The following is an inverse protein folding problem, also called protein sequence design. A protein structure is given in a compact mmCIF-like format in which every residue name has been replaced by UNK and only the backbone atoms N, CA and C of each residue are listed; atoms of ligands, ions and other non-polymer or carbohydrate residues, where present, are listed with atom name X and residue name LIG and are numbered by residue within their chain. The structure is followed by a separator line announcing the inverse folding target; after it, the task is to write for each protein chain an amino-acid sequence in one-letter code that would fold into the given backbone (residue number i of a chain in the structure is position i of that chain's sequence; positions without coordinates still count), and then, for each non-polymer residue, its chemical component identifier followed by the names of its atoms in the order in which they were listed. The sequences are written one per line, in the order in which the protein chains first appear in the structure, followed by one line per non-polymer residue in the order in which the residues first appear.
data_IF_597766398884
#
_entry.id   IF_597766398884
#
_cell.length_a   1.000
_cell.length_b   1.000
_cell.length_c   1.000
_cell.angle_alpha   90.00
_cell.angle_beta   90.00
_cell.angle_gamma   90.00
#
_symmetry.space_group_name_H-M   'P 1'
#
loop_
_entity.id
_entity.type
_entity.pdbx_description
1 polymer ?
#
# COMPACT_ATOMS: atom_id res chain seq x y z
N UNK A 1 -27.45 -1.63 2.70
CA UNK A 1 -26.97 -1.19 1.39
C UNK A 1 -26.30 -1.71 1.13
N UNK A 2 -25.04 -1.75 0.25
CA UNK A 2 -24.06 -1.99 0.01
C UNK A 2 -22.97 -1.19 -0.30
N UNK A 3 -21.94 -1.42 0.08
CA UNK A 3 -20.47 -0.25 0.18
C UNK A 3 -19.63 -0.64 -0.69
N UNK A 4 -18.99 -0.19 -1.88
CA UNK A 4 -17.92 -0.70 -2.43
C UNK A 4 -17.08 0.71 -2.60
N UNK A 5 -15.61 0.23 -2.16
CA UNK A 5 -14.61 1.14 -2.74
C UNK A 5 -13.56 0.60 -3.49
N UNK A 6 -13.57 1.36 -4.70
CA UNK A 6 -12.62 0.38 -5.80
C UNK A 6 -11.61 1.83 -5.63
N UNK A 7 -10.42 1.37 -5.59
CA UNK A 7 -9.18 2.36 -4.93
C UNK A 7 -8.15 1.69 -6.52
N UNK A 8 -7.83 3.02 -7.82
CA UNK A 8 -6.52 2.60 -8.32
C UNK A 8 -5.70 3.67 -7.66
N UNK A 9 -4.33 2.59 -7.37
CA UNK A 9 -2.94 3.23 -6.82
C UNK A 9 -2.63 3.89 -8.05
N UNK A 10 -2.39 5.29 -7.05
CA UNK A 10 -1.30 6.59 -7.72
C UNK A 10 -2.12 6.90 -9.46
N UNK A 11 -2.94 6.69 -9.37
CA UNK A 11 -3.94 7.06 -10.90
C UNK A 11 -3.83 8.49 -11.28
N UNK A 12 -3.92 8.97 -9.91
CA UNK A 12 -3.85 11.11 -9.85
C UNK A 12 -2.39 11.15 -10.86
N UNK A 13 -2.18 12.59 -11.48
CA UNK A 13 -0.76 13.36 -12.29
C UNK A 13 -1.16 14.34 -12.17
N UNK A 14 -0.08 14.80 -12.56
CA UNK A 14 0.15 16.38 -13.29
C UNK A 14 0.40 16.42 -14.54
N UNK A 15 -0.53 17.53 -15.01
CA UNK A 15 -0.17 17.94 -16.70
C UNK A 15 1.18 17.65 -17.34
N UNK A 16 1.48 16.79 -18.17
CA UNK A 16 2.56 16.61 -19.17
C UNK A 16 2.91 17.30 -20.00
N UNK A 17 4.00 17.25 -20.10
CA UNK A 17 4.11 18.16 -22.11
C UNK A 17 4.10 16.67 -23.02
N UNK A 18 4.25 15.10 -22.08
CA UNK A 18 4.53 13.92 -22.76
C UNK A 18 2.75 13.62 -23.37
N UNK A 19 1.98 14.36 -22.56
CA UNK A 19 0.59 14.03 -22.88
C UNK A 19 0.09 14.98 -23.57
N UNK A 20 0.94 16.24 -24.05
CA UNK A 20 0.59 17.26 -24.70
C UNK A 20 -0.15 18.25 -23.72
N UNK A 21 0.21 18.32 -22.53
CA UNK A 21 -0.26 18.78 -21.20
C UNK A 21 -1.65 18.79 -20.69
N UNK A 22 -1.54 17.04 -20.60
CA UNK A 22 -3.02 16.95 -20.44
C UNK A 22 -2.45 15.47 -18.99
N UNK A 23 -3.22 14.66 -18.15
CA UNK A 23 -3.09 14.05 -17.27
C UNK A 23 -3.14 12.95 -17.90
N UNK A 24 -2.56 11.05 -17.79
CA UNK A 24 -3.40 10.50 -17.87
C UNK A 24 -4.61 9.87 -17.85
N UNK A 25 -5.29 10.50 -17.09
CA UNK A 25 -7.24 10.26 -16.43
C UNK A 25 -7.42 11.01 -17.46
N UNK A 26 -6.84 12.36 -17.62
CA UNK A 26 -7.63 12.82 -18.76
C UNK A 26 -7.32 12.46 -20.61
N UNK A 27 -6.13 11.45 -20.91
CA UNK A 27 -6.10 10.80 -21.90
C UNK A 27 -7.13 9.13 -21.93
N UNK A 28 -6.88 8.49 -20.74
CA UNK A 28 -7.68 7.15 -20.82
C UNK A 28 -8.86 7.36 -21.46
N UNK A 29 -9.55 6.51 -21.60
CA UNK A 29 -10.81 6.22 -22.25
C UNK A 29 -11.42 5.09 -21.30
N UNK A 30 -12.42 5.82 -20.03
CA UNK A 30 -12.51 5.67 -18.61
C UNK A 30 -14.55 5.91 -18.89
N UNK A 31 -15.00 5.25 -19.44
CA UNK A 31 -16.83 5.51 -19.82
C UNK A 31 -17.39 5.43 -18.46
N UNK A 32 -17.02 4.32 -17.36
CA UNK A 32 -17.64 3.38 -16.50
C UNK A 32 -17.30 4.72 -14.70
N UNK A 33 -15.96 4.93 -14.87
CA UNK A 33 -15.64 6.58 -14.27
C UNK A 33 -16.49 7.54 -14.41
N UNK A 34 -16.40 7.58 -15.55
CA UNK A 34 -16.98 9.46 -16.16
C UNK A 34 -18.49 8.88 -16.03
N UNK A 35 -18.99 7.69 -16.04
CA UNK A 35 -20.70 7.95 -15.61
C UNK A 35 -20.76 7.80 -14.28
N UNK A 36 -19.98 7.40 -13.19
CA UNK A 36 -19.72 7.29 -11.97
C UNK A 36 -19.51 8.96 -11.50
N UNK A 37 -18.67 9.71 -11.90
CA UNK A 37 -18.39 11.39 -11.86
C UNK A 37 -19.95 11.84 -12.46
N UNK A 38 -19.55 11.80 -13.86
CA UNK A 38 -21.25 12.43 -14.26
C UNK A 38 -22.51 12.34 -13.54
N UNK A 39 -22.85 11.21 -13.26
CA UNK A 39 -24.51 10.85 -12.22
C UNK A 39 -24.42 10.83 -10.92
N UNK A 40 -22.67 10.98 -10.23
CA UNK A 40 -22.61 10.80 -8.79
C UNK A 40 -22.08 12.58 -8.73
N UNK A 41 -21.47 11.88 -7.55
CA UNK A 41 -20.59 13.71 -7.04
C UNK A 41 -19.40 13.17 -6.83
N UNK A 42 -18.55 14.06 -8.19
CA UNK A 42 -17.11 14.30 -8.42
C UNK A 42 -16.09 15.24 -7.29
N UNK A 43 -15.40 14.93 -6.82
CA UNK A 43 -14.71 15.74 -5.87
C UNK A 43 -13.11 15.25 -5.83
N UNK A 44 -12.27 16.19 -4.80
CA UNK A 44 -11.06 15.74 -3.95
C UNK A 44 -11.02 15.36 -2.72
N UNK A 45 -10.01 14.72 -2.72
CA UNK A 45 -9.76 14.00 -1.03
C UNK A 45 -8.05 13.77 -0.62
N UNK A 46 -8.23 14.57 0.51
CA UNK A 46 -6.28 14.92 1.19
C UNK A 46 -6.15 13.36 1.81
N UNK A 47 -5.94 12.77 1.31
CA UNK A 47 -5.34 11.35 1.97
C UNK A 47 -3.92 11.81 2.67
N UNK A 48 -3.30 12.68 2.40
CA UNK A 48 -1.72 12.72 2.97
C UNK A 48 -1.75 13.87 3.93
N UNK A 49 -2.03 13.72 5.14
CA UNK A 49 -1.61 14.65 6.71
C UNK A 49 -0.33 15.88 6.29
N UNK A 50 -0.83 16.78 6.30
CA UNK A 50 0.59 17.69 6.67
C UNK A 50 1.90 17.06 7.35
N UNK A 51 3.29 17.01 6.74
CA UNK A 51 3.97 16.39 7.09
C UNK A 51 4.24 14.91 7.28
N UNK A 52 3.15 14.43 6.83
CA UNK A 52 3.65 13.10 6.81
C UNK A 52 4.40 12.37 5.31
N UNK A 53 4.88 11.27 5.05
CA UNK A 53 5.55 10.82 3.58
C UNK A 53 3.56 10.50 2.73
N UNK A 54 3.86 10.71 1.75
CA UNK A 54 2.87 10.40 0.59
C UNK A 54 3.12 8.81 0.40
N UNK A 55 3.19 7.84 1.18
CA UNK A 55 3.30 6.40 1.17
C UNK A 55 1.59 5.90 1.19
N UNK A 56 1.37 4.93 0.07
CA UNK A 56 0.00 3.77 -0.02
C UNK A 56 -0.45 3.52 1.65
N UNK A 57 0.39 3.22 2.57
CA UNK A 57 0.08 2.84 3.74
C UNK A 57 -0.40 4.57 4.56
N UNK A 58 -0.14 5.70 4.41
CA UNK A 58 -0.55 6.51 4.90
C UNK A 58 -1.86 7.29 4.44
N UNK A 59 -1.95 6.58 3.30
CA UNK A 59 -2.73 7.15 2.37
C UNK A 59 -4.50 6.06 2.33
N UNK A 60 -3.95 4.84 2.37
CA UNK A 60 -5.14 3.37 2.89
C UNK A 60 -5.26 3.54 4.26
N UNK A 61 -4.59 4.03 5.23
CA UNK A 61 -5.01 4.50 6.17
C UNK A 61 -6.46 6.11 6.76
N UNK A 62 -6.15 6.84 5.78
CA UNK A 62 -6.93 7.80 5.80
C UNK A 62 -8.40 7.54 4.87
N UNK A 63 -7.98 6.80 3.71
CA UNK A 63 -8.89 6.29 2.84
C UNK A 63 -10.21 5.11 3.36
N UNK A 64 -9.83 4.53 4.73
CA UNK A 64 -10.38 3.59 5.65
C UNK A 64 -11.29 4.50 6.69
N UNK A 65 -10.69 5.71 7.07
CA UNK A 65 -11.14 6.64 7.88
C UNK A 65 -10.42 6.73 9.29
N UNK A 66 -9.22 5.90 8.88
CA UNK A 66 -7.92 6.29 10.25
C UNK A 66 -7.42 7.48 10.13
N UNK A 67 -7.31 8.12 11.24
CA UNK A 67 -6.08 9.80 11.29
C UNK A 67 -4.62 8.75 11.31
N UNK A 68 -4.47 8.88 9.88
CA UNK A 68 -2.95 8.25 9.54
C UNK A 68 -1.54 9.40 11.03
N UNK A 69 -1.99 10.53 11.46
CA UNK A 69 -1.43 11.06 12.38
C UNK A 69 -0.98 10.19 13.49
N UNK A 70 -2.37 9.55 14.11
CA UNK A 70 -2.42 9.14 15.56
C UNK A 70 -2.61 7.45 15.34
N UNK A 71 -2.75 6.59 13.99
CA UNK A 71 -2.50 5.74 14.11
C UNK A 71 -1.23 5.22 13.40
N UNK A 72 -0.48 5.38 12.37
CA UNK A 72 0.68 5.33 11.76
C UNK A 72 1.82 5.02 12.62
N UNK A 73 2.14 3.50 13.02
CA UNK A 73 3.16 3.32 13.65
C UNK A 73 4.74 2.88 12.85
N UNK A 74 4.81 2.92 11.59
CA UNK A 74 5.38 1.98 10.88
C UNK A 74 5.10 1.26 9.55
N UNK A 75 5.93 0.93 8.97
CA UNK A 75 5.76 -0.15 7.84
C UNK A 75 5.41 -1.76 8.68
N UNK A 76 6.38 -1.65 9.35
CA UNK A 76 6.78 -3.29 9.63
C UNK A 76 5.22 -4.03 10.68
N UNK A 77 4.48 -3.46 11.65
CA UNK A 77 3.53 -4.27 12.21
C UNK A 77 2.33 -3.77 10.91
N UNK A 78 2.38 -3.13 9.45
CA UNK A 78 1.46 -3.50 8.70
C UNK A 78 1.18 -4.97 8.21
N UNK A 79 2.64 -4.95 7.59
CA UNK A 79 3.39 -6.11 6.72
C UNK A 79 3.31 -7.46 8.26
N UNK A 80 3.04 -7.21 9.33
CA UNK A 80 3.28 -8.33 10.41
C UNK A 80 1.47 -8.73 10.18
N UNK A 81 0.62 -7.46 10.27
CA UNK A 81 -0.71 -8.29 10.39
C UNK A 81 -1.03 -8.72 8.98
N UNK A 82 -0.67 -8.08 7.53
CA UNK A 82 -0.59 -9.14 7.16
C UNK A 82 -0.34 -10.67 6.68
N UNK A 83 0.48 -10.61 6.99
CA UNK A 83 1.17 -12.34 7.68
C UNK A 83 0.66 -12.91 8.57
N UNK A 84 -0.10 -12.73 9.27
CA UNK A 84 -1.36 -13.33 10.51
C UNK A 84 -0.59 -13.45 11.84
N UNK A 85 0.71 -12.75 11.86
CA UNK A 85 1.75 -12.47 13.43
C UNK A 85 0.58 -11.36 13.80
N UNK A 86 0.79 -11.86 15.23
CA UNK A 86 -0.12 -11.18 16.40
C UNK A 86 0.96 -10.40 17.09
N UNK A 87 1.14 -9.37 16.82
CA UNK A 87 1.65 -8.26 17.78
C UNK A 87 1.14 -7.55 19.35
N UNK A 88 1.72 -8.03 20.18
CA UNK A 88 1.43 -7.73 21.86
C UNK A 88 1.49 -6.21 21.89
N UNK A 89 1.20 -5.76 23.05
CA UNK A 89 0.99 -4.13 22.88
C UNK A 89 2.53 -3.77 23.32
N UNK A 90 3.28 -4.14 23.57
CA UNK A 90 4.78 -3.79 23.77
C UNK A 90 5.78 -4.60 22.61
N UNK A 91 5.02 -5.45 21.83
CA UNK A 91 5.94 -5.86 20.47
C UNK A 91 6.24 -4.71 19.68
N UNK A 92 7.40 -4.60 18.73
CA UNK A 92 7.84 -4.16 17.63
C UNK A 92 8.08 -5.01 16.57
N UNK A 93 7.50 -4.48 15.35
CA UNK A 93 7.98 -5.33 13.92
C UNK A 93 8.89 -4.57 13.24
N UNK A 94 9.30 -4.96 12.87
CA UNK A 94 10.91 -4.37 11.74
C UNK A 94 10.69 -4.97 10.70
N UNK A 95 10.64 -3.83 9.59
CA UNK A 95 11.13 -4.61 7.98
C UNK A 95 12.64 -5.46 8.55
N UNK A 96 12.45 -6.47 7.48
CA UNK A 96 14.09 -7.12 7.36
C UNK A 96 13.94 -7.57 6.05
N UNK A 97 15.14 -6.41 5.48
CA UNK A 97 15.66 -6.64 4.18
C UNK A 97 16.91 -7.70 4.03
N UNK A 98 16.79 -8.26 3.13
CA UNK A 98 18.38 -9.29 3.06
C UNK A 98 18.73 -8.26 1.70
N UNK A 99 20.22 -7.90 2.22
CA UNK A 99 20.91 -6.75 1.46
C UNK A 99 22.14 -6.71 1.08
N UNK A 100 23.10 -6.81 -0.15
CA UNK A 100 24.18 -6.28 -0.48
C UNK A 100 24.88 -5.47 0.34
N UNK A 101 25.75 -5.02 1.17
CA UNK A 101 26.93 -4.17 0.99
C UNK A 101 27.52 -4.85 0.55
N UNK A 102 28.38 -3.63 -0.61
CA UNK A 102 29.64 -3.36 -1.28
C UNK A 102 30.46 -2.94 -0.23
N UNK A 103 32.41 -3.45 -0.31
CA UNK A 103 33.22 -2.79 0.28
C UNK A 103 32.94 -3.70 2.01
N UNK A 104 31.97 -4.38 2.53
CA UNK A 104 31.77 -5.04 3.66
C UNK A 104 32.96 -4.55 4.85
N UNK A 105 32.70 -4.63 6.06
CA UNK A 105 33.40 -4.24 6.49
C UNK A 105 34.61 -3.33 7.15
N UNK A 106 34.49 -2.18 5.86
CA UNK A 106 35.34 -1.22 5.79
C UNK A 106 35.11 -0.14 6.37
N UNK A 107 35.52 1.29 6.27
CA UNK A 107 34.88 2.31 6.08
C UNK A 107 34.13 2.96 5.14
N UNK A 108 34.48 2.82 4.23
CA UNK A 108 33.29 3.00 2.67
C UNK A 108 32.42 1.65 2.58
N UNK A 109 31.98 1.15 3.15
CA UNK A 109 30.73 0.18 3.05
C UNK A 109 29.80 1.08 2.89
N UNK A 110 28.98 0.91 1.74
CA UNK A 110 28.24 1.20 1.25
C UNK A 110 26.84 0.09 0.87
N UNK A 111 25.26 0.40 0.58
CA UNK A 111 24.60 -0.25 0.00
C UNK A 111 24.65 -0.18 -1.39
N UNK A 112 25.17 -1.40 -1.68
CA UNK A 112 25.06 -1.62 -3.04
C UNK A 112 23.85 -1.88 -3.66
N UNK A 113 22.94 -3.16 -2.91
CA UNK A 113 21.99 -3.47 -3.60
C UNK A 113 20.88 -3.84 -2.54
N UNK A 114 19.87 -3.36 -1.87
CA UNK A 114 18.48 -3.45 -1.16
C UNK A 114 18.04 -4.53 -1.37
N UNK A 115 18.03 -5.47 -2.53
CA UNK A 115 17.22 -6.48 -2.84
C UNK A 115 18.00 -7.53 -3.00
N UNK A 116 19.35 -7.57 -2.99
CA UNK A 116 20.65 -8.51 -2.77
C UNK A 116 20.26 -8.98 -4.72
N UNK A 117 20.25 -8.08 -5.00
CA UNK A 117 20.23 -8.58 -6.52
C UNK A 117 18.72 -9.78 -6.82
N UNK A 118 17.34 -8.86 -6.52
CA UNK A 118 16.20 -9.73 -6.46
C UNK A 118 15.90 -11.03 -6.04
N UNK A 119 16.70 -11.36 -4.76
CA UNK A 119 16.89 -12.53 -4.60
C UNK A 119 15.62 -13.59 -4.57
N UNK A 120 15.31 -14.64 -5.09
CA UNK A 120 14.01 -15.31 -4.67
C UNK A 120 13.46 -15.59 -3.33
N UNK A 121 12.09 -15.88 -3.87
CA UNK A 121 11.61 -15.93 -2.52
C UNK A 121 12.05 -17.58 -1.53
N UNK A 122 12.30 -18.34 -2.64
CA UNK A 122 13.08 -20.06 -1.89
C UNK A 122 14.24 -19.54 -1.49
N UNK A 123 15.02 -18.83 -2.40
CA UNK A 123 16.53 -18.65 -1.82
C UNK A 123 16.59 -18.38 -0.08
N UNK A 124 15.93 -16.60 -0.27
CA UNK A 124 15.75 -15.99 1.22
C UNK A 124 15.15 -16.63 2.33
N UNK A 125 13.68 -17.43 2.08
CA UNK A 125 13.23 -18.29 3.09
C UNK A 125 14.13 -19.17 3.58
N UNK A 126 15.36 -20.05 2.98
CA UNK A 126 16.51 -20.76 3.70
C UNK A 126 17.24 -19.74 5.05
N UNK A 127 17.61 -18.56 4.28
CA UNK A 127 18.28 -17.70 4.33
C UNK A 127 17.88 -17.44 6.08
N UNK A 128 16.19 -16.86 5.80
CA UNK A 128 15.80 -16.06 7.41
C UNK A 128 15.33 -17.21 7.68
N UNK A 129 15.19 -18.73 7.59
CA UNK A 129 15.01 -19.59 8.83
C UNK A 129 16.28 -19.71 9.29
N UNK A 130 17.27 -20.00 9.13
CA UNK A 130 18.66 -20.00 9.34
C UNK A 130 18.90 -18.97 10.34
N UNK A 131 18.67 -17.81 9.84
CA UNK A 131 18.94 -16.87 11.00
C UNK A 131 17.94 -16.87 12.37
N UNK A 132 16.41 -16.98 11.75
CA UNK A 132 15.52 -17.63 13.11
C UNK A 132 16.14 -18.36 13.84
N UNK A 133 16.50 -19.64 12.92
CA UNK A 133 17.50 -20.89 13.93
C UNK A 133 18.28 -19.91 14.92
N UNK A 134 19.35 -19.38 14.59
CA UNK A 134 20.60 -19.02 14.89
C UNK A 134 20.06 -17.94 16.15
N UNK A 135 19.25 -17.24 15.80
CA UNK A 135 19.15 -15.86 16.64
C UNK A 135 17.81 -15.60 17.67
N UNK A 136 17.09 -16.56 17.01
CA UNK A 136 15.90 -16.54 18.00
C UNK A 136 15.21 -17.06 19.43
N UNK A 137 14.73 -16.23 20.24
CA UNK A 137 14.74 -16.02 21.24
C UNK A 137 13.30 -15.89 21.81
N UNK A 138 12.95 -15.38 22.97
CA UNK A 138 12.09 -14.77 23.89
C UNK A 138 12.05 -13.42 23.25
N UNK A 139 12.97 -12.95 22.92
CA UNK A 139 13.11 -11.46 22.68
C UNK A 139 12.81 -11.33 21.44
N UNK A 140 13.43 -11.92 20.55
CA UNK A 140 13.45 -11.77 18.71
C UNK A 140 13.18 -12.74 17.56
N UNK A 141 12.45 -12.28 17.02
CA UNK A 141 11.44 -13.66 16.66
C UNK A 141 11.48 -12.82 14.60
N UNK A 142 11.68 -14.05 13.74
CA UNK A 142 12.58 -13.71 12.39
C UNK A 142 11.47 -14.28 11.27
N UNK A 143 10.80 -13.96 10.58
CA UNK A 143 9.68 -14.24 9.22
C UNK A 143 10.34 -14.16 8.21
N UNK A 144 9.87 -15.24 7.48
CA UNK A 144 10.11 -15.32 6.05
C UNK A 144 8.86 -14.56 5.39
N UNK A 145 9.51 -13.59 4.91
CA UNK A 145 7.91 -12.69 3.59
C UNK A 145 8.51 -13.24 2.17
N UNK A 146 8.59 -12.65 1.05
CA UNK A 146 8.54 -12.11 -0.29
C UNK A 146 9.92 -11.83 -0.74
N UNK A 147 10.84 -12.30 -1.60
CA UNK A 147 12.08 -12.20 -2.10
C UNK A 147 13.04 -11.25 -1.20
N UNK A 148 13.58 -10.96 -0.83
CA UNK A 148 14.35 -9.74 -0.05
C UNK A 148 13.66 -9.00 0.88
N UNK A 149 12.21 -8.79 1.37
CA UNK A 149 11.55 -7.93 2.19
C UNK A 149 11.14 -9.47 3.29
N UNK A 150 11.18 -9.06 4.74
CA UNK A 150 11.16 -10.15 5.80
C UNK A 150 10.67 -9.51 6.94
N UNK A 151 10.27 -9.99 7.93
CA UNK A 151 10.33 -9.70 9.38
C UNK A 151 10.76 -9.95 10.31
N UNK A 152 11.24 -9.13 11.43
CA UNK A 152 11.89 -9.30 12.78
C UNK A 152 10.78 -8.71 13.83
N UNK A 153 10.66 -9.40 14.77
CA UNK A 153 9.62 -8.98 15.70
C UNK A 153 10.35 -8.94 17.26
N UNK A 154 10.70 -7.79 17.84
CA UNK A 154 11.10 -7.81 18.57
C UNK A 154 9.91 -7.19 19.70
N UNK A 155 9.86 -8.59 20.12
CA UNK A 155 9.09 -8.79 21.70
C UNK A 155 9.28 -8.28 22.80
N UNK A 156 8.17 -7.49 23.09
CA UNK A 156 8.37 -6.29 24.64
C UNK A 156 9.42 -5.34 24.62
N UNK A 157 9.56 -4.93 23.46
CA UNK A 157 10.85 -3.97 23.28
C UNK A 157 10.32 -2.52 23.94
N UNK A 158 11.62 -2.01 24.66
CA UNK A 158 11.44 -1.06 25.48
C UNK A 158 11.70 0.30 24.31
N UNK A 159 12.15 0.52 23.68
CA UNK A 159 12.77 1.16 22.75
C UNK A 159 12.25 1.14 21.11
N UNK A 160 12.59 2.34 20.62
CA UNK A 160 11.89 2.43 19.33
C UNK A 160 13.06 3.35 18.43
N UNK A 161 13.98 2.93 18.10
CA UNK A 161 15.60 3.61 17.54
C UNK A 161 14.69 4.21 15.85
N UNK A 162 15.37 5.25 15.57
CA UNK A 162 15.10 5.75 14.45
C UNK A 162 16.03 4.57 13.20
N UNK A 163 15.48 4.35 12.08
CA UNK A 163 15.62 3.40 11.30
C UNK A 163 15.75 4.49 10.28
N UNK A 164 16.38 3.74 8.93
CA UNK A 164 16.55 4.13 7.51
C UNK A 164 15.85 3.13 6.36
N UNK A 165 15.14 3.43 5.22
CA UNK A 165 14.86 2.81 4.67
C UNK A 165 15.75 2.09 3.52
N UNK A 166 16.39 0.71 3.33
CA UNK A 166 17.55 0.83 2.45
C UNK A 166 17.88 0.96 0.98
N UNK A 167 16.81 1.37 0.17
CA UNK A 167 16.01 1.80 -0.83
C UNK A 167 16.26 3.17 -1.07
N UNK A 168 16.26 3.95 -0.16
CA UNK A 168 16.57 5.42 -0.10
C UNK A 168 17.80 5.76 -0.30
N UNK A 169 18.73 4.87 -0.10
CA UNK A 169 20.31 4.95 0.27
C UNK A 169 21.38 4.14 -0.55
N UNK A 170 20.44 3.32 -1.79
CA UNK A 170 21.30 2.87 -2.63
C UNK A 170 22.77 3.60 -3.49
N UNK A 171 23.71 2.89 -3.14
CA UNK A 171 25.03 3.50 -3.63
C UNK A 171 25.69 4.56 -2.17
N UNK A 172 25.02 4.73 -1.36
CA UNK A 172 25.64 5.94 -0.07
C UNK A 172 26.46 5.21 0.60
N UNK A 173 27.49 5.83 1.65
CA UNK A 173 28.07 5.07 2.56
C UNK A 173 26.83 4.75 3.55
N UNK A 174 27.03 3.58 4.36
CA UNK A 174 25.63 3.17 4.72
C UNK A 174 26.43 3.35 6.62
N UNK A 175 27.22 3.83 7.04
CA UNK A 175 27.01 4.24 8.49
C UNK A 175 26.71 5.52 8.63
N UNK A 176 25.75 6.39 8.12
CA UNK A 176 24.97 7.64 8.50
C UNK A 176 23.60 7.13 8.73
N UNK A 177 23.17 5.97 8.30
CA UNK A 177 22.40 5.32 8.13
C UNK A 177 21.84 4.65 8.93
N UNK A 178 23.02 3.51 9.51
CA UNK A 178 22.36 2.69 10.60
C UNK A 178 21.17 3.27 11.74
N UNK A 179 20.92 2.24 12.19
CA UNK A 179 19.98 3.06 13.25
C UNK A 179 20.14 3.84 14.11
N UNK A 180 19.35 4.53 14.70
CA UNK A 180 20.01 5.86 15.62
C UNK A 180 18.97 5.77 17.05
N UNK A 181 19.36 6.69 18.22
CA UNK A 181 18.99 6.79 19.21
C UNK A 181 19.07 5.74 20.56
N UNK A 182 17.65 5.53 21.21
CA UNK A 182 17.65 4.92 22.31
C UNK A 182 17.54 3.09 21.50
N UNK A 183 18.05 2.17 22.32
CA UNK A 183 18.09 0.83 21.86
C UNK A 183 18.34 0.68 19.76
N UNK A 184 19.14 1.66 19.58
CA UNK A 184 19.98 1.37 18.42
C UNK A 184 21.05 0.56 18.43
N UNK A 185 21.78 0.44 19.50
CA UNK A 185 22.92 -0.75 20.01
C UNK A 185 22.55 -2.04 19.66
N UNK A 186 21.51 -2.64 20.23
CA UNK A 186 20.92 -3.55 19.75
C UNK A 186 20.46 -3.87 18.82
N UNK A 187 19.64 -2.89 17.88
CA UNK A 187 19.14 -3.67 16.47
C UNK A 187 20.68 -3.49 15.84
N UNK A 188 21.87 -3.05 15.97
CA UNK A 188 23.27 -2.51 15.40
C UNK A 188 23.78 -3.98 15.46
N UNK A 189 23.97 -4.63 16.54
CA UNK A 189 24.77 -5.87 16.88
C UNK A 189 23.76 -7.04 16.76
N UNK A 190 22.14 -6.97 16.63
CA UNK A 190 21.64 -8.05 15.71
C UNK A 190 21.61 -7.94 14.38
N UNK A 191 21.86 -6.67 13.45
CA UNK A 191 22.57 -6.92 12.45
C UNK A 191 23.69 -7.24 11.68
N UNK A 192 24.67 -6.67 12.79
CA UNK A 192 26.06 -7.73 12.52
C UNK A 192 26.08 -9.08 12.83
N UNK A 193 25.21 -9.70 13.88
CA UNK A 193 25.52 -11.10 14.02
C UNK A 193 24.54 -11.86 13.10
N UNK A 194 23.73 -11.28 12.68
CA UNK A 194 23.13 -12.02 11.21
C UNK A 194 24.06 -11.70 10.59
N UNK A 195 25.07 -11.00 10.26
CA UNK A 195 25.82 -11.37 9.03
C UNK A 195 26.71 -11.89 9.36
N UNK A 196 27.33 -12.43 10.65
CA UNK A 196 27.84 -13.87 10.89
C UNK A 196 27.27 -14.92 10.13
N UNK A 197 26.10 -15.33 10.60
CA UNK A 197 25.21 -15.88 9.65
C UNK A 197 25.53 -16.14 8.35
N UNK A 198 25.35 -15.18 7.74
CA UNK A 198 25.19 -15.13 6.29
C UNK A 198 26.73 -15.38 5.56
N UNK A 199 27.95 -14.74 6.09
CA UNK A 199 29.14 -15.69 5.60
C UNK A 199 29.36 -16.42 5.13
N UNK A 200 29.29 -17.40 5.40
CA UNK A 200 29.37 -18.88 4.63
C UNK A 200 27.60 -19.85 4.74
N UNK A 201 26.91 -19.02 4.23
CA UNK A 201 25.55 -19.57 4.18
C UNK A 201 25.54 -20.20 2.81
N UNK A 202 24.84 -21.80 2.59
CA UNK A 202 25.12 -22.06 1.77
C UNK A 202 24.54 -21.58 0.24
N UNK A 203 23.77 -20.51 0.66
CA UNK A 203 22.84 -20.16 -0.64
C UNK A 203 23.48 -18.78 -1.07
N UNK A 204 24.30 -17.93 -0.49
CA UNK A 204 25.13 -16.93 -0.73
C UNK A 204 26.93 -17.99 -1.93
N UNK A 205 27.14 -18.78 -0.85
CA UNK A 205 27.93 -19.80 -2.06
C UNK A 205 27.44 -20.26 -3.30
N UNK A 206 26.05 -20.86 -3.50
CA UNK A 206 25.75 -20.79 -4.84
C UNK A 206 25.81 -18.85 -5.71
N UNK A 207 25.23 -18.72 -4.97
CA UNK A 207 24.66 -17.35 -5.63
C UNK A 207 25.79 -16.56 -6.11
N UNK A 208 27.25 -17.02 -5.77
CA UNK A 208 28.30 -16.31 -5.60
C UNK A 208 28.96 -16.83 -6.99
N UNK A 209 29.03 -18.16 -6.88
CA UNK A 209 29.21 -19.41 -7.81
C UNK A 209 28.63 -19.05 -8.90
N UNK A 210 27.21 -18.38 -9.30
CA UNK A 210 26.54 -18.32 -10.19
C UNK A 210 26.75 -16.82 -10.62
N UNK A 211 27.57 -15.81 -10.59
CA UNK A 211 27.89 -14.41 -10.35
C UNK A 211 26.74 -13.54 -9.94
N UNK A 212 26.28 -14.39 -8.86
CA UNK A 212 25.13 -13.34 -8.33
C UNK A 212 25.44 -12.78 -7.09
N UNK A 213 24.41 -11.35 -7.23
CA UNK A 213 24.90 -11.00 -5.86
C UNK A 213 24.28 -11.39 -4.32
N UNK A 214 25.19 -11.51 -3.06
CA UNK A 214 24.77 -12.57 -2.02
C UNK A 214 24.62 -11.50 -1.48
N UNK A 215 23.24 -11.96 -0.18
CA UNK A 215 22.53 -11.33 0.53
C UNK A 215 23.47 -11.52 1.55
N UNK A 216 24.65 -10.73 2.13
CA UNK A 216 25.58 -10.21 2.65
C UNK A 216 25.09 -9.99 4.34
N UNK A 217 23.84 -9.04 4.43
CA UNK A 217 23.64 -8.65 5.44
C UNK A 217 22.22 -8.52 5.95
N UNK A 218 21.74 -8.31 6.75
CA UNK A 218 19.88 -8.03 7.47
C UNK A 218 19.91 -6.26 7.45
N UNK A 219 18.94 -5.94 6.95
CA UNK A 219 18.70 -4.55 7.40
C UNK A 219 17.45 -4.08 7.60
N UNK A 220 17.13 -3.68 9.34
CA UNK A 220 16.13 -3.87 10.06
C UNK A 220 15.49 -1.98 10.11
N UNK A 221 14.60 -1.94 9.51
CA UNK A 221 13.86 -0.55 9.20
C UNK A 221 12.31 -0.56 9.63
N UNK A 222 11.53 0.60 9.24
CA UNK A 222 10.32 0.80 9.05
C UNK A 222 9.61 0.30 10.31
N UNK A 223 10.53 -0.05 11.68
CA UNK A 223 9.72 -0.58 12.85
C UNK A 223 8.59 0.50 12.89
N UNK A 224 7.75 -0.59 14.19
CA UNK A 224 6.34 -0.18 14.67
C UNK A 224 6.13 -0.94 15.98
N UNK A 225 5.27 -0.46 16.79
CA UNK A 225 4.21 -1.16 17.07
C UNK A 225 3.18 -1.44 16.89
N UNK A 226 2.14 -2.42 16.82
CA UNK A 226 0.77 -3.01 16.66
C UNK A 226 -0.11 -0.94 16.41
N UNK A 227 -0.41 -1.15 15.19
CA UNK A 227 -1.33 0.75 15.60
C UNK A 227 -2.91 0.24 16.20
N UNK A 228 -3.36 1.25 16.62
CA UNK A 228 -4.61 1.50 17.44
C UNK A 228 -5.33 1.49 16.31
N UNK A 229 -6.04 0.86 16.52
CA UNK A 229 -7.15 0.83 15.71
C UNK A 229 -8.96 0.34 15.97
N UNK A 230 -10.11 1.07 16.25
CA UNK A 230 -10.62 0.34 16.04
C UNK A 230 -11.56 -0.21 14.78
N UNK A 231 -11.51 -1.61 14.46
CA UNK A 231 -11.76 -2.15 13.01
C UNK A 231 -13.19 -1.28 12.37
N UNK A 232 -13.31 -1.13 11.29
CA UNK A 232 -14.62 -1.07 10.93
C UNK A 232 -16.07 -1.85 11.17
N UNK A 233 -15.54 -3.15 11.12
CA UNK A 233 -16.40 -4.05 11.22
C UNK A 233 -17.41 -3.98 12.53
N UNK A 234 -16.94 -3.07 13.72
CA UNK A 234 -17.14 -2.73 14.78
C UNK A 234 -17.83 -1.50 15.06
N UNK A 235 -16.60 -0.72 13.81
CA UNK A 235 -17.14 1.15 14.15
C UNK A 235 -18.70 1.61 13.17
N UNK A 236 -18.63 0.71 12.35
CA UNK A 236 -20.11 0.71 11.42
C UNK A 236 -21.02 -0.32 11.51
N UNK A 237 -20.92 -1.85 12.16
CA UNK A 237 -21.42 -2.57 11.98
C UNK A 237 -21.61 -3.43 11.16
N UNK A 238 -20.75 -3.55 10.30
CA UNK A 238 -20.91 -4.08 9.05
C UNK A 238 -20.04 -5.52 8.83
N UNK A 239 -19.88 -6.29 7.59
CA UNK A 239 -19.45 -7.16 7.30
C UNK A 239 -18.43 -6.74 6.01
N UNK A 240 -17.22 -7.01 5.72
CA UNK A 240 -16.61 -6.76 4.97
C UNK A 240 -14.99 -7.34 4.38
N UNK A 241 -14.39 -6.93 3.18
CA UNK A 241 -13.48 -7.94 2.76
C UNK A 241 -12.39 -6.75 1.64
N UNK A 242 -11.54 -7.45 2.14
CA UNK A 242 -10.36 -6.10 1.15
C UNK A 242 -9.62 -7.21 0.63
N UNK A 243 -9.73 -6.80 -1.24
CA UNK A 243 -8.79 -7.57 -2.65
C UNK A 243 -7.97 -6.66 -2.78
N UNK A 244 -6.57 -6.98 -2.55
CA UNK A 244 -5.68 -6.51 -2.94
C UNK A 244 -4.50 -7.48 -3.30
N UNK A 245 -3.58 -6.90 -4.83
CA UNK A 245 -2.03 -7.75 -4.22
C UNK A 245 -1.33 -7.36 -3.38
N UNK A 246 -1.07 -6.24 -2.59
CA UNK A 246 -0.28 -5.81 -2.18
C UNK A 246 -0.27 -6.55 -0.40
N UNK A 247 0.53 -6.76 -0.16
CA UNK A 247 0.22 -7.28 1.20
C UNK A 247 0.29 -6.20 2.34
N UNK A 248 1.23 -4.80 2.27
CA UNK A 248 0.84 -3.84 3.23
C UNK A 248 -0.65 -3.27 2.96
N UNK A 249 -1.47 -3.43 1.80
CA UNK A 249 -3.11 -3.17 1.93
C UNK A 249 -3.69 -4.51 2.55
N UNK A 250 -3.18 -5.58 2.26
CA UNK A 250 -3.66 -6.79 3.11
C UNK A 250 -3.80 -6.70 4.47
N UNK A 251 -2.62 -6.17 5.12
CA UNK A 251 -2.25 -6.00 6.30
C UNK A 251 -3.06 -4.71 7.11
N UNK A 252 -3.22 -3.85 6.54
CA UNK A 252 -3.93 -2.40 6.77
C UNK A 252 -5.66 -2.70 6.67
N UNK A 253 -6.21 -3.29 6.02
CA UNK A 253 -7.58 -4.30 5.98
C UNK A 253 -7.63 -5.23 7.22
N UNK A 254 -6.68 -5.77 7.38
CA UNK A 254 -6.69 -6.85 8.20
C UNK A 254 -7.18 -6.57 9.96
N UNK A 255 -6.24 -5.09 9.96
CA UNK A 255 -6.44 -4.64 10.86
C UNK A 255 -7.58 -3.48 11.13
N UNK A 256 -7.95 -3.53 10.11
CA UNK A 256 -9.37 -2.71 9.84
C UNK A 256 -10.75 -3.77 10.20
N UNK A 257 -9.80 -5.32 10.63
CA UNK A 257 -11.49 -6.14 10.65
C UNK A 257 -11.86 -6.55 9.31
N UNK A 258 -11.58 -6.00 8.16
CA UNK A 258 -11.71 -6.98 6.86
C UNK A 258 -11.03 -8.45 6.59
N UNK A 259 -11.71 -8.93 5.55
CA UNK A 259 -11.32 -10.51 5.40
C UNK A 259 -10.28 -10.14 4.12
N UNK A 260 -9.19 -10.59 4.27
CA UNK A 260 -8.74 -10.39 3.10
C UNK A 260 -8.89 -11.72 2.08
N UNK A 261 -9.74 -11.02 0.80
CA UNK A 261 -9.63 -11.95 0.42
C UNK A 261 -8.96 -12.23 -1.51
N UNK A 262 -8.05 -13.14 -1.17
CA UNK A 262 -7.09 -13.45 -2.05
C UNK A 262 -7.67 -14.00 -3.50
N UNK A 263 -7.01 -13.26 -4.32
CA UNK A 263 -7.28 -13.43 -5.99
C UNK A 263 -6.12 -13.88 -7.02
N UNK A 264 -6.57 -15.27 -7.01
CA UNK A 264 -5.16 -15.97 -8.37
C UNK A 264 -5.17 -15.16 -9.46
N UNK A 265 -3.53 -14.95 -9.55
CA UNK A 265 -2.85 -14.33 -10.67
C UNK A 265 -3.03 -12.77 -10.27
N UNK A 266 -3.53 -12.52 -9.25
CA UNK A 266 -3.27 -10.61 -8.75
C UNK A 266 -2.10 -10.59 -8.47
N UNK A 267 -0.74 -10.09 -9.47
CA UNK A 267 0.20 -9.44 -9.40
C UNK A 267 0.82 -8.50 -8.45
N UNK A 268 -0.20 -7.41 -9.21
CA UNK A 268 0.50 -5.73 -8.51
C UNK A 268 0.35 -5.24 -9.43
N UNK A 269 0.76 -5.70 -10.77
CA UNK A 269 1.76 -5.31 -11.73
C UNK A 269 0.58 -5.24 -13.20
N UNK A 270 0.89 -4.36 -13.95
CA UNK A 270 0.02 -4.56 -15.03
C UNK A 270 -0.74 -5.51 -15.86
N UNK A 271 -0.28 -6.77 -15.65
CA UNK A 271 -0.47 -8.13 -15.69
C UNK A 271 -1.45 -8.91 -14.86
N UNK A 272 -1.52 -8.24 -14.02
CA UNK A 272 -2.92 -8.75 -12.45
C UNK A 272 -3.92 -9.06 -13.45
N UNK A 273 -4.64 -10.34 -12.66
CA UNK A 273 -5.78 -10.43 -12.82
C UNK A 273 -7.07 -9.69 -12.76
N UNK A 274 -7.34 -8.78 -13.52
CA UNK A 274 -8.61 -7.85 -13.50
C UNK A 274 -9.78 -8.05 -12.93
N UNK A 275 -10.29 -9.02 -13.82
CA UNK A 275 -11.52 -9.82 -14.16
C UNK A 275 -11.56 -10.87 -12.77
N UNK A 276 -10.65 -11.29 -12.40
CA UNK A 276 -10.71 -11.82 -10.85
C UNK A 276 -11.04 -11.26 -10.08
N UNK A 277 -10.39 -10.07 -9.75
CA UNK A 277 -10.68 -9.42 -8.62
C UNK A 277 -11.87 -8.35 -8.82
N UNK A 278 -12.93 -8.07 -9.93
CA UNK A 278 -14.23 -7.89 -10.21
C UNK A 278 -14.49 -8.90 -9.74
N UNK A 279 -14.63 -10.17 -10.27
CA UNK A 279 -15.44 -11.22 -9.75
C UNK A 279 -15.50 -11.59 -8.71
N UNK A 280 -14.53 -11.89 -7.94
CA UNK A 280 -14.33 -11.84 -6.32
C UNK A 280 -15.47 -10.35 -5.22
N UNK A 281 -14.94 -9.65 -5.36
CA UNK A 281 -16.47 -8.29 -5.15
C UNK A 281 -17.58 -8.58 -5.43
N UNK A 282 -17.94 -8.83 -6.51
CA UNK A 282 -19.30 -9.16 -6.80
C UNK A 282 -19.80 -10.33 -5.94
N UNK A 283 -19.12 -11.43 -5.95
CA UNK A 283 -18.99 -13.19 -5.45
C UNK A 283 -19.20 -12.63 -3.50
N UNK A 284 -18.47 -11.34 -3.29
CA UNK A 284 -17.97 -11.48 -1.22
C UNK A 284 -19.61 -10.24 -0.90
N UNK A 285 -19.70 -9.72 -2.23
CA UNK A 285 -21.10 -8.77 -1.88
C UNK A 285 -22.31 -9.61 -1.66
N UNK A 286 -22.52 -10.42 -2.48
CA UNK A 286 -23.61 -11.76 -2.21
C UNK A 286 -23.92 -12.24 -0.38
N UNK A 287 -22.60 -11.74 0.44
CA UNK A 287 -22.79 -12.39 1.86
C UNK A 287 -21.77 -11.32 2.70
N UNK A 288 -21.42 -10.16 2.21
CA UNK A 288 -20.82 -9.30 2.80
C UNK A 288 -21.60 -7.38 2.75
N UNK A 289 -21.79 -7.13 3.50
CA UNK A 289 -21.81 -5.39 3.11
C UNK A 289 -21.01 -4.04 2.70
N UNK A 290 -19.88 -4.70 2.83
CA UNK A 290 -18.26 -3.64 2.61
C UNK A 290 -17.72 -4.44 1.36
N UNK A 291 -16.93 -3.95 0.40
CA UNK A 291 -15.82 -4.59 -0.08
C UNK A 291 -15.01 -3.24 -0.73
N UNK A 292 -13.68 -3.45 -0.18
CA UNK A 292 -12.27 -2.75 -1.27
C UNK A 292 -11.89 -3.13 -1.50
N UNK A 293 -11.68 -2.59 -2.99
CA UNK A 293 -10.66 -3.44 -4.14
C UNK A 293 -9.82 -2.13 -4.46
N UNK A 294 -8.32 -3.09 -4.71
CA UNK A 294 -7.72 -2.77 -4.82
C UNK A 294 -6.79 -2.94 -5.85
N UNK A 295 -5.98 -1.54 -6.54
CA UNK A 295 -5.19 -1.98 -8.27
C UNK A 295 -4.44 -0.89 -8.20
N UNK A 296 -2.88 -2.23 -7.57
CA UNK A 296 -1.92 -1.18 -7.72
C UNK A 296 -1.04 -0.50 -9.54
N UNK A 297 -1.54 -0.84 -10.25
CA UNK A 297 -1.11 -1.02 -11.38
C UNK A 297 -0.46 0.07 -12.30
N UNK A 298 -1.66 1.20 -12.06
CA UNK A 298 -1.45 2.69 -12.08
C UNK A 298 -0.27 3.25 -11.54
N UNK A 299 0.08 2.90 -10.22
CA UNK A 299 1.16 3.30 -9.24
C UNK A 299 2.37 3.05 -9.94
N UNK A 300 2.67 1.71 -10.34
CA UNK A 300 4.04 1.26 -10.68
C UNK A 300 4.84 1.66 -11.67
N UNK A 301 3.46 2.14 -13.23
CA UNK A 301 4.29 2.81 -14.39
C UNK A 301 4.08 4.30 -13.91
N UNK A 302 3.30 4.79 -12.91
CA UNK A 302 3.79 6.38 -12.78
C UNK A 302 5.48 6.41 -11.82
N UNK A 303 5.54 4.96 -11.31
CA UNK A 303 7.08 5.03 -10.79
C UNK A 303 7.80 4.85 -11.88
N UNK A 304 7.30 4.11 -13.10
CA UNK A 304 8.74 3.84 -14.12
C UNK A 304 8.63 5.10 -15.18
N UNK A 305 7.91 6.30 -15.24
CA UNK A 305 7.67 7.10 -15.88
C UNK A 305 6.76 6.44 -16.77
N UNK A 306 6.26 5.57 -16.77
CA UNK A 306 5.57 5.13 -18.26
C UNK A 306 4.43 5.18 -18.58
N UNK A 307 4.43 6.14 -19.47
CA UNK A 307 3.05 7.20 -19.60
C UNK A 307 2.18 5.89 -20.48
N UNK A 308 2.11 5.60 -21.40
CA UNK A 308 1.48 4.56 -21.97
C UNK A 308 0.60 2.98 -20.87
N UNK A 309 1.97 2.61 -20.56
CA UNK A 309 1.18 1.69 -19.39
C UNK A 309 0.44 2.14 -18.22
N UNK A 310 0.71 3.87 -17.42
CA UNK A 310 -0.51 4.25 -17.01
C UNK A 310 -1.98 4.39 -17.40
N UNK A 311 -1.93 4.91 -18.56
CA UNK A 311 -2.96 5.16 -19.18
C UNK A 311 -3.57 3.85 -19.31
N UNK A 312 -3.01 2.75 -20.16
CA UNK A 312 -3.71 1.28 -20.34
C UNK A 312 -4.01 0.83 -18.59
N UNK A 313 -3.20 0.73 -17.50
CA UNK A 313 -3.73 0.42 -16.36
C UNK A 313 -4.94 1.10 -15.92
N UNK A 314 -5.28 2.33 -16.10
CA UNK A 314 -6.35 2.99 -15.75
C UNK A 314 -7.61 2.48 -16.80
N UNK A 315 -7.28 2.50 -17.83
CA UNK A 315 -8.64 1.72 -19.25
C UNK A 315 -8.73 0.45 -18.90
N UNK A 316 -8.03 -0.24 -18.30
CA UNK A 316 -8.36 -1.94 -17.82
C UNK A 316 -8.78 -1.77 -16.19
N UNK A 317 -8.37 -0.83 -15.22
CA UNK A 317 -9.60 -0.48 -14.24
C UNK A 317 -10.86 -0.30 -14.33
N UNK A 318 -11.12 0.37 -14.88
CA UNK A 318 -12.44 1.38 -15.73
C UNK A 318 -13.00 -0.11 -16.23
N UNK A 319 -12.39 -0.59 -17.39
CA UNK A 319 -13.66 -1.97 -18.16
C UNK A 319 -13.43 -2.84 -17.45
N UNK A 320 -12.26 -3.62 -16.79
CA UNK A 320 -12.29 -4.62 -16.46
C UNK A 320 -12.63 -5.42 -14.79
N UNK A 321 -12.96 -3.60 -14.16
CA UNK A 321 -13.16 -3.65 -12.57
C UNK A 321 -14.32 -2.67 -12.51
N UNK A 322 -14.27 -1.39 -12.85
CA UNK A 322 -15.62 -0.76 -12.33
C UNK A 322 -16.45 -0.98 -13.11
N UNK A 323 -16.36 -1.45 -14.24
CA UNK A 323 -17.60 -1.58 -15.32
C UNK A 323 -18.35 -3.19 -14.72
N UNK A 324 -17.60 -4.16 -14.51
CA UNK A 324 -18.22 -5.06 -14.25
C UNK A 324 -19.40 -5.14 -12.58
N UNK A 325 -18.46 -4.28 -12.37
CA UNK A 325 -19.14 -4.35 -10.48
C UNK A 325 -20.41 -3.17 -10.71
N UNK A 326 -20.11 -2.06 -11.34
CA UNK A 326 -21.01 -0.92 -11.38
C UNK A 326 -22.50 -1.57 -12.09
N UNK A 327 -21.91 -2.51 -13.18
CA UNK A 327 -23.36 -2.95 -13.92
C UNK A 327 -24.16 -3.56 -13.53
N UNK A 328 -23.25 -4.56 -12.19
CA UNK A 328 -23.58 -5.87 -11.33
C UNK A 328 -24.01 -5.70 -9.70
N UNK A 329 -23.85 -4.71 -9.45
CA UNK A 329 -24.40 -4.11 -7.97
C UNK A 329 -25.29 -3.90 -7.52
N UNK A 330 -26.50 -3.57 -8.44
CA UNK A 330 -28.19 -2.94 -8.48
C UNK A 330 -28.85 -4.57 -8.18
N UNK A 331 -28.24 -5.62 -8.33
CA UNK A 331 -28.75 -6.88 -8.04
C UNK A 331 -28.51 -7.11 -6.51
N UNK A 332 -27.84 -6.32 -5.49
CA UNK A 332 -28.00 -6.50 -4.55
C UNK A 332 -28.78 -5.55 -3.23
N UNK A 333 -29.30 -5.25 -3.84
CA UNK A 333 -30.35 -3.73 -3.60
C UNK A 333 -29.69 -2.27 -3.44
N UNK A 334 -29.81 -1.53 -2.35
CA UNK A 334 -29.10 -0.01 -2.42
C UNK A 334 -28.02 -0.03 -2.14
N UNK A 335 -27.03 0.58 -2.85
CA UNK A 335 -25.51 0.64 -2.68
C UNK A 335 -25.13 2.25 -2.79
N UNK A 336 -24.04 2.18 -2.61
CA UNK A 336 -22.92 3.70 -2.93
C UNK A 336 -21.40 2.66 -3.25
N UNK A 337 -21.22 3.42 -4.33
CA UNK A 337 -19.57 3.00 -5.16
C UNK A 337 -19.09 4.34 -4.72
N UNK A 338 -17.59 4.02 -4.52
CA UNK A 338 -17.15 5.33 -4.35
C UNK A 338 -15.56 4.85 -5.46
N UNK A 339 -14.97 5.76 -6.03
CA UNK A 339 -14.00 5.44 -7.07
C UNK A 339 -13.25 6.52 -6.96
N UNK A 340 -11.80 6.31 -6.51
CA UNK A 340 -10.49 7.30 -6.48
C UNK A 340 -9.17 6.52 -6.94
N UNK A 341 -8.17 7.74 -6.74
CA UNK A 341 -6.72 7.67 -6.27
C UNK A 341 -6.58 7.75 -4.99
N UNK A 342 -5.70 7.24 -4.26
CA UNK A 342 -5.05 7.56 -3.06
C UNK A 342 -4.42 8.26 -2.64
N UNK A 343 -3.32 8.81 -3.43
CA UNK A 343 -2.14 9.75 -4.04
C UNK A 343 -2.08 9.80 -4.94
N UNK A 344 -1.43 10.79 -5.55
CA UNK A 344 -0.81 10.90 -7.34
C UNK A 344 0.34 10.52 -7.41
N UNK A 345 0.76 9.93 -8.01
CA UNK A 345 1.95 9.04 -8.66
C UNK A 345 2.43 9.92 -9.97
N UNK A 346 3.03 11.29 -10.45
CA UNK A 346 3.04 11.51 -11.45
C UNK A 346 4.28 11.26 -12.20
N UNK A 347 3.88 10.85 -13.48
CA UNK A 347 4.92 10.73 -14.66
C UNK A 347 6.05 11.17 -14.66
N UNK A 348 6.63 12.77 -14.53
CA UNK A 348 7.48 13.01 -14.24
C UNK A 348 8.51 13.12 -13.30
N UNK A 349 7.68 12.91 -12.18
CA UNK A 349 8.34 12.69 -10.50
C UNK A 349 8.77 11.53 -10.32
N UNK A 350 7.69 10.17 -11.07
CA UNK A 350 8.07 8.84 -10.77
C UNK A 350 8.23 8.70 -9.16
N UNK A 351 7.44 9.18 -8.14
CA UNK A 351 7.45 9.40 -6.81
C UNK A 351 6.31 9.62 -6.51
N UNK A 352 5.49 9.43 -5.72
CA UNK A 352 4.36 9.80 -4.77
C UNK A 352 4.62 11.31 -4.74
N UNK A 353 3.51 11.83 -4.42
CA UNK A 353 3.33 13.68 -3.79
C UNK A 353 2.01 13.63 -3.20
N UNK A 354 1.73 14.60 -2.15
CA UNK A 354 0.93 14.76 -1.37
C UNK A 354 -0.17 15.47 -1.62
N UNK A 355 -0.48 16.00 -2.83
CA UNK A 355 -1.44 16.63 -3.35
C UNK A 355 -2.91 16.28 -3.23
N UNK A 356 -4.12 16.51 -2.80
CA UNK A 356 -5.37 16.01 -2.97
C UNK A 356 -5.67 15.07 -4.15
N UNK A 357 -5.75 13.84 -4.15
CA UNK A 357 -6.37 12.99 -5.34
C UNK A 357 -7.83 13.21 -5.37
N UNK A 358 -8.63 12.76 -6.66
CA UNK A 358 -9.54 12.88 -7.49
C UNK A 358 -10.61 11.26 -6.86
N UNK A 359 -12.10 11.63 -5.92
CA UNK A 359 -12.73 10.67 -5.99
C UNK A 359 -14.19 10.91 -6.46
N UNK A 360 -14.87 10.26 -7.09
CA UNK A 360 -16.35 10.22 -7.53
C UNK A 360 -17.40 8.82 -6.78
N UNK A 361 -18.86 9.33 -5.83
CA UNK A 361 -19.48 8.41 -5.46
C UNK A 361 -20.77 8.68 -6.31
N UNK A 362 -20.86 7.64 -6.67
CA UNK A 362 -22.20 7.25 -7.24
C UNK A 362 -23.47 6.18 -6.18
N UNK A 363 -24.63 6.70 -5.31
CA UNK A 363 -25.64 5.97 -5.04
C UNK A 363 -26.88 6.04 -5.82
N UNK A 364 -27.04 4.57 -5.25
CA UNK A 364 -28.64 4.06 -6.06
C UNK A 364 -29.47 5.16 -5.88
N UNK A 365 -29.33 5.70 -4.37
CA UNK A 365 -30.11 6.78 -3.82
C UNK A 365 -30.16 8.23 -4.63
N UNK A 366 -30.92 8.32 -5.61
CA UNK A 366 -31.09 9.61 -6.16
C UNK A 366 -30.76 10.96 -5.71
N UNK A 367 -31.16 11.18 -4.17
CA UNK A 367 -31.12 12.20 -3.62
C UNK A 367 -29.65 12.28 -2.70
N UNK A 368 -28.24 11.16 -2.88
CA UNK A 368 -27.43 11.69 -2.57
C UNK A 368 -26.17 11.56 -3.78
N UNK A 369 -26.90 12.39 -4.37
CA UNK A 369 -25.95 12.65 -6.20
C UNK A 369 -26.07 13.76 -5.99
N UNK A 370 -24.74 14.46 -6.71
CA UNK A 370 -24.93 15.88 -7.35
C UNK A 370 -25.38 15.87 -8.43
N UNK A 371 -24.51 15.14 -9.80
CA UNK A 371 -25.08 15.34 -10.54
C UNK A 371 -24.50 15.99 -11.36
N UNK A 372 -22.92 16.73 -10.96
CA UNK A 372 -22.27 17.50 -11.89
C UNK A 372 -22.03 17.68 -13.32
N UNK A 373 -22.15 16.50 -14.27
CA UNK A 373 -21.84 16.35 -15.60
C UNK A 373 -20.61 16.55 -15.87
N UNK A 374 -19.86 15.93 -15.18
CA UNK A 374 -18.27 16.36 -15.69
C UNK A 374 -17.52 14.42 -15.63
N UNK A 375 -16.50 14.94 -16.20
CA UNK A 375 -15.80 13.41 -16.42
C UNK A 375 -14.89 13.23 -15.02
N UNK A 376 -14.42 11.98 -14.87
CA UNK A 376 -13.35 11.54 -13.85
C UNK A 376 -12.01 12.02 -14.06
N UNK A 377 -11.75 13.31 -13.94
CA UNK A 377 -10.01 13.84 -13.68
C UNK A 377 -9.97 14.82 -12.60
N UNK A 378 -8.76 14.85 -12.15
CA UNK A 378 -8.06 16.29 -11.29
C UNK A 378 -8.46 17.32 -11.70
N UNK A 379 -8.69 18.00 -12.58
CA UNK A 379 -9.13 19.27 -13.30
C UNK A 379 -10.80 19.34 -12.99
N UNK A 380 -11.46 18.53 -13.42
CA UNK A 380 -12.90 18.08 -13.22
C UNK A 380 -13.74 18.33 -11.70
N UNK A 381 -12.63 17.52 -10.70
CA UNK A 381 -12.38 17.23 -9.56
C UNK A 381 -12.38 18.41 -8.81
N UNK A 382 -11.49 19.18 -9.38
CA UNK A 382 -11.33 20.52 -8.99
C UNK A 382 -12.41 21.73 -8.84
N UNK A 383 -12.64 21.69 -10.03
CA UNK A 383 -13.83 22.84 -10.41
C UNK A 383 -14.90 22.39 -10.02
N UNK A 384 -15.70 21.11 -9.40
CA UNK A 384 -17.26 20.90 -8.20
C UNK A 384 -16.45 21.48 -7.05
N UNK A 385 -15.64 22.20 -6.39
CA UNK A 385 -14.97 22.86 -5.47
C UNK A 385 -15.35 21.87 -4.05
N UNK A 386 -15.43 20.52 -4.27
CA UNK A 386 -15.47 19.80 -3.23
C UNK A 386 -14.38 18.74 -2.58
N UNK A 387 -14.15 19.06 -1.70
CA UNK A 387 -12.64 18.82 -1.10
C UNK A 387 -12.78 18.18 0.21
N UNK A 388 -12.25 16.78 0.76
CA UNK A 388 -12.86 16.21 1.88
C UNK A 388 -11.23 16.06 2.52
N UNK A 389 -11.14 17.36 3.61
CA UNK A 389 -9.99 17.25 4.22
C UNK A 389 -9.73 17.71 5.77
N UNK A 390 -9.20 17.15 6.50
CA UNK A 390 -8.51 15.57 6.37
C UNK A 390 -9.59 14.64 5.51
N UNK A 391 -8.92 13.52 4.83
CA UNK A 391 -8.72 12.82 4.34
C UNK A 391 -9.39 11.85 4.81
N UNK A 392 -9.27 11.31 6.45
CA UNK A 392 -9.65 10.51 7.09
C UNK A 392 -11.19 10.55 7.52
N UNK A 393 -11.71 12.14 7.48
CA UNK A 393 -13.41 11.89 7.49
C UNK A 393 -13.99 11.71 6.23
N UNK A 394 -13.68 10.94 4.95
CA UNK A 394 -14.21 10.35 3.44
C UNK A 394 -14.90 9.15 4.30
N UNK A 395 -14.39 7.93 4.80
CA UNK A 395 -15.50 6.96 5.28
C UNK A 395 -16.35 7.15 6.23
N UNK A 396 -16.18 7.70 7.00
CA UNK A 396 -17.55 8.35 7.77
C UNK A 396 -18.33 8.95 6.88
N UNK A 397 -17.71 9.95 6.58
CA UNK A 397 -19.18 10.92 5.30
C UNK A 397 -19.52 9.30 4.17
N UNK A 398 -19.08 8.54 4.00
CA UNK A 398 -19.34 7.71 2.70
C UNK A 398 -20.48 6.39 3.92
N UNK A 399 -20.38 6.33 4.82
CA UNK A 399 -20.79 4.82 5.39
C UNK A 399 -22.44 5.98 6.14
N UNK A 400 -22.16 6.84 6.46
CA UNK A 400 -22.93 7.28 7.39
C UNK A 400 -23.68 8.77 7.09
N UNK A 401 -22.81 9.37 6.80
CA UNK A 401 -23.33 11.07 6.55
C UNK A 401 -23.40 11.23 5.18
N UNK A 402 -23.21 10.70 4.13
CA UNK A 402 -23.15 10.41 2.70
C UNK A 402 -24.22 12.02 2.32
N UNK A 403 -25.72 11.43 2.25
CA UNK A 403 -26.82 12.57 2.07
C UNK A 403 -25.87 13.99 2.68
N UNK A 404 -26.06 14.30 4.05
CA UNK A 404 -25.76 15.81 4.79
C UNK A 404 -24.89 16.10 3.88
N UNK A 405 -23.27 15.58 3.68
CA UNK A 405 -22.24 16.38 3.16
C UNK A 405 -22.47 16.46 1.90
N UNK A 406 -23.73 15.89 1.07
CA UNK A 406 -23.58 16.36 -0.62
C UNK A 406 -24.53 17.66 -0.64
N UNK A 407 -25.60 17.58 0.34
CA UNK A 407 -26.89 18.49 0.95
C UNK A 407 -26.27 20.02 1.16
N UNK A 408 -25.33 20.05 1.87
CA UNK A 408 -24.72 21.24 2.48
C UNK A 408 -23.99 22.15 1.48
#
# INVERSE_FOLDING_TARGET
MKYVVLLGDGMADYPTEKLGGKTPLQCAFTPYLDQIAVEGTLGLVDTIPQGMNPGSDVATLSVLGYNPAENYTGRGPLEAASMGINLGPNDVAYRCNLVTIGQKDTVDAFMEDFTAGHISSQEAKEIISDINNALSSDKYQFYPGVGYRHLMIWRNASFLPHTTPPHDITGKKIAEYLPQGDGAADVNDLMKIAAGVLFNHPVNIARERAGEKKANSIWLWGQGKRPQIVPLTQKYELQGGMISAVDLLKGIGSLAGLKVLSVEGATGYIDTNYEGKAKMALEALKFMDFVFLHLEAPDEMGHEGNAEGKIKAIEFFDEKIVGPILNNIGAFGDYRIIVLSDHPTPLDVKTHVSDPSPFAVLSSLKEENRAAGLDFNEENAKKTGILISPGHLLMEKFIQDWKSFVSG
#
